data_IF_558873754757
#
_entry.id   IF_558873754757
#
_cell.length_a   1.000
_cell.length_b   1.000
_cell.length_c   1.000
_cell.angle_alpha   90.00
_cell.angle_beta   90.00
_cell.angle_gamma   90.00
#
_symmetry.space_group_name_H-M   'P 1'
#
loop_
_entity.id
_entity.type
_entity.pdbx_description
1 polymer ?
#
# COMPACT_ATOMS: atom_id res chain seq x y z
N UNK A 1 -22.56 -2.21 8.51
CA UNK A 1 -21.96 -3.65 8.93
C UNK A 1 -20.67 -2.97 8.63
N UNK A 2 -19.81 -3.02 9.93
CA UNK A 2 -18.36 -2.14 10.18
C UNK A 2 -17.52 -3.96 10.35
N UNK A 3 -16.88 -3.77 9.07
CA UNK A 3 -15.89 -4.58 8.91
C UNK A 3 -14.28 -4.28 9.72
N UNK A 4 -14.32 -4.38 11.05
CA UNK A 4 -12.82 -4.40 11.32
C UNK A 4 -11.46 -5.15 10.85
N UNK A 5 -10.56 -4.76 10.15
CA UNK A 5 -9.63 -5.28 9.73
C UNK A 5 -8.72 -4.54 10.19
N UNK A 6 -7.00 -5.21 10.60
CA UNK A 6 -6.08 -4.12 10.15
C UNK A 6 -5.99 -3.40 9.09
N UNK A 7 -6.16 -4.07 7.97
CA UNK A 7 -5.87 -3.07 6.76
C UNK A 7 -6.78 -3.88 5.73
N UNK A 8 -7.26 -3.11 4.71
CA UNK A 8 -7.47 -3.17 3.37
C UNK A 8 -7.11 -4.17 2.35
N UNK A 9 -6.57 -3.56 1.57
CA UNK A 9 -5.21 -3.97 0.57
C UNK A 9 -3.92 -4.26 1.44
N UNK A 10 -3.29 -5.52 1.22
CA UNK A 10 -2.07 -6.16 2.13
C UNK A 10 -1.01 -6.45 0.88
N UNK A 11 -0.32 -5.90 0.43
CA UNK A 11 0.55 -6.82 -0.54
C UNK A 11 1.78 -6.41 0.09
N UNK A 12 2.80 -7.99 0.15
CA UNK A 12 3.64 -8.29 0.79
C UNK A 12 4.87 -9.08 0.00
N UNK A 13 6.31 -8.50 0.07
CA UNK A 13 6.69 -8.98 -0.65
C UNK A 13 8.78 -8.99 -0.61
N UNK A 14 9.86 -9.48 -0.83
CA UNK A 14 11.04 -9.59 -0.22
C UNK A 14 12.10 -9.96 -1.52
N UNK A 15 12.98 -9.53 -1.76
CA UNK A 15 14.24 -9.98 -2.55
C UNK A 15 14.22 -11.65 -1.84
N UNK A 16 14.08 -12.51 -3.05
CA UNK A 16 14.12 -13.66 -2.60
C UNK A 16 13.16 -14.38 -2.96
N UNK A 17 11.56 -13.71 -3.43
CA UNK A 17 10.65 -13.80 -4.16
C UNK A 17 10.08 -14.11 -5.29
N UNK A 18 10.94 -13.30 -6.36
CA UNK A 18 10.56 -13.27 -7.47
C UNK A 18 9.69 -12.96 -7.96
N UNK A 19 9.03 -13.38 -9.04
CA UNK A 19 7.51 -13.16 -10.28
C UNK A 19 7.28 -12.07 -10.37
N UNK A 20 6.01 -11.68 -10.05
CA UNK A 20 5.05 -10.42 -10.20
C UNK A 20 4.14 -10.39 -9.04
N UNK A 21 3.44 -9.21 -9.11
CA UNK A 21 2.51 -9.06 -8.29
C UNK A 21 1.83 -7.72 -9.43
N UNK A 22 1.45 -7.87 -10.79
CA UNK A 22 0.48 -6.79 -11.41
C UNK A 22 -0.56 -6.26 -11.44
N UNK A 23 -0.81 -5.72 -12.36
CA UNK A 23 -2.32 -5.17 -12.84
C UNK A 23 -3.56 -5.69 -11.68
N UNK A 24 -3.51 -5.22 -10.39
CA UNK A 24 -4.42 -4.91 -9.59
C UNK A 24 -5.09 -3.58 -9.44
N UNK A 25 -6.12 -3.99 -9.99
CA UNK A 25 -7.35 -3.13 -9.68
C UNK A 25 -8.60 -3.08 -8.46
N UNK A 26 -8.30 -1.69 -7.66
CA UNK A 26 -9.22 -1.82 -6.35
C UNK A 26 -9.93 -0.37 -6.40
N UNK A 27 -11.44 -1.04 -6.42
CA UNK A 27 -12.27 0.04 -6.81
C UNK A 27 -13.72 0.13 -5.81
N UNK A 28 -13.76 1.52 -5.69
CA UNK A 28 -15.52 1.58 -4.96
C UNK A 28 -15.11 0.79 -3.45
N UNK A 29 -14.99 1.53 -2.39
CA UNK A 29 -14.44 0.73 -0.99
C UNK A 29 -14.96 1.94 0.08
N UNK A 30 -15.81 1.47 0.81
CA UNK A 30 -16.50 2.25 1.71
C UNK A 30 -15.76 1.41 3.15
N UNK A 31 -14.59 1.97 3.76
CA UNK A 31 -14.36 1.31 5.07
C UNK A 31 -14.16 2.40 6.04
N UNK A 32 -14.16 1.33 7.08
CA UNK A 32 -14.56 1.87 8.75
C UNK A 32 -13.49 1.22 9.54
N UNK A 33 -13.34 2.05 10.88
CA UNK A 33 -12.12 1.62 11.79
C UNK A 33 -10.67 0.35 11.30
N UNK A 34 -9.89 1.36 10.23
CA UNK A 34 -8.62 0.82 9.87
C UNK A 34 -7.79 1.13 10.70
N UNK A 35 -6.32 0.52 10.38
CA UNK A 35 -4.86 1.52 10.60
C UNK A 35 -4.81 1.85 9.51
N UNK A 36 -4.59 0.56 8.35
CA UNK A 36 -4.19 1.19 6.68
C UNK A 36 -5.23 1.04 5.95
N UNK A 37 -5.63 1.53 4.94
CA UNK A 37 -6.40 1.63 3.88
C UNK A 37 -5.42 1.17 2.95
N UNK A 38 -4.31 1.02 2.61
CA UNK A 38 -3.31 0.37 1.76
C UNK A 38 -2.14 0.40 2.28
N UNK A 39 -1.70 -0.95 2.70
CA UNK A 39 -0.34 -1.26 2.60
C UNK A 39 0.62 -2.26 2.30
N UNK A 40 1.83 -1.68 1.31
CA UNK A 40 2.79 -2.37 0.52
C UNK A 40 4.13 -2.53 1.39
N UNK A 41 4.35 -3.54 1.71
CA UNK A 41 5.92 -3.43 2.25
C UNK A 41 6.95 -5.15 1.00
N UNK A 42 7.99 -3.93 0.73
CA UNK A 42 8.92 -4.78 0.08
C UNK A 42 10.20 -5.70 0.89
N UNK A 43 10.16 -5.27 2.22
CA UNK A 43 11.14 -5.91 2.84
C UNK A 43 10.56 -6.90 4.02
N UNK A 44 9.49 -7.66 3.65
CA UNK A 44 8.57 -9.06 4.56
C UNK A 44 9.85 -10.40 3.94
N UNK A 45 10.52 -10.29 4.98
CA UNK A 45 11.17 -11.50 5.66
C UNK A 45 10.85 -12.74 6.48
N UNK A 46 9.11 -13.15 6.76
CA UNK A 46 8.54 -14.21 7.12
C UNK A 46 8.78 -15.24 6.08
N UNK A 47 9.29 -16.46 6.83
CA UNK A 47 9.03 -17.66 6.44
C UNK A 47 10.00 -18.02 5.42
N UNK A 48 11.03 -18.16 5.47
CA UNK A 48 12.03 -18.67 4.09
C UNK A 48 11.74 -19.88 4.23
N UNK A 49 11.25 -20.90 2.69
CA UNK A 49 11.47 -22.29 3.01
C UNK A 49 12.95 -22.67 2.60
N UNK A 50 13.71 -23.66 2.50
CA UNK A 50 15.32 -23.54 2.32
C UNK A 50 15.53 -23.56 1.09
N UNK A 51 14.71 -23.64 0.01
CA UNK A 51 14.97 -23.50 -1.50
C UNK A 51 14.60 -22.36 -2.28
N UNK A 52 14.75 -21.72 -1.54
CA UNK A 52 14.50 -20.36 -2.50
C UNK A 52 15.73 -19.56 -3.39
N UNK A 53 15.73 -19.17 -4.41
CA UNK A 53 16.78 -18.32 -5.21
C UNK A 53 16.95 -16.58 -4.57
N UNK A 54 18.26 -16.22 -3.66
CA UNK A 54 17.69 -15.33 -2.77
C UNK A 54 18.73 -13.74 -3.91
N UNK A 55 18.26 -14.15 -5.26
CA UNK A 55 18.37 -12.94 -6.00
C UNK A 55 17.07 -12.49 -6.65
N UNK A 56 16.17 -13.77 -6.68
CA UNK A 56 15.22 -13.05 -7.11
C UNK A 56 14.04 -12.04 -7.10
N UNK A 57 14.58 -10.60 -8.09
CA UNK A 57 13.73 -9.71 -7.20
C UNK A 57 12.32 -9.76 -8.42
N UNK A 58 10.89 -9.54 -7.38
CA UNK A 58 9.71 -9.30 -7.84
C UNK A 58 9.61 -8.45 -7.72
N UNK A 59 8.66 -8.08 -9.24
CA UNK A 59 8.17 -6.64 -10.16
C UNK A 59 6.52 -6.85 -9.63
N UNK A 60 6.61 -5.15 -8.97
CA UNK A 60 5.73 -4.39 -8.77
C UNK A 60 4.95 -3.38 -10.05
N UNK A 61 4.11 -3.54 -10.46
CA UNK A 61 3.42 -2.97 -11.24
C UNK A 61 2.27 -2.52 -11.55
N UNK A 62 1.74 -1.63 -12.46
CA UNK A 62 0.63 -1.30 -12.40
C UNK A 62 -0.81 -1.95 -11.15
N UNK A 63 -0.38 -1.00 -10.29
CA UNK A 63 -1.61 -1.44 -8.82
C UNK A 63 -1.82 0.00 -9.03
N UNK A 64 -3.52 0.53 -9.01
CA UNK A 64 -4.64 1.00 -9.05
C UNK A 64 -5.32 1.01 -7.84
N UNK A 65 -5.75 1.87 -7.15
CA UNK A 65 -6.77 2.01 -5.79
C UNK A 65 -7.80 3.75 -6.54
N UNK A 66 -9.44 3.20 -6.55
CA UNK A 66 -10.00 4.21 -7.40
C UNK A 66 -10.94 4.34 -6.50
N UNK A 67 -11.64 5.36 -5.93
CA UNK A 67 -12.92 5.66 -4.90
C UNK A 67 -13.20 4.86 -3.98
N UNK A 68 -11.97 5.74 -2.94
CA UNK A 68 -12.13 4.99 -1.82
C UNK A 68 -12.67 6.41 -0.53
N UNK A 69 -13.67 5.74 0.10
CA UNK A 69 -14.11 6.50 1.59
C UNK A 69 -14.00 5.54 2.31
N UNK A 70 -13.01 6.66 3.69
CA UNK A 70 -12.60 5.74 4.84
C UNK A 70 -12.83 6.37 5.84
N UNK A 71 -13.36 5.91 7.07
CA UNK A 71 -13.97 6.23 8.25
C UNK A 71 -12.45 5.71 9.48
N UNK A 72 -12.27 7.23 10.31
CA UNK A 72 -11.56 6.43 11.47
C UNK A 72 -10.56 5.86 11.21
N UNK A 73 -9.31 6.27 10.35
CA UNK A 73 -8.34 5.28 9.95
C UNK A 73 -7.28 6.49 10.37
N UNK A 74 -6.23 5.17 10.50
CA UNK A 74 -4.31 5.82 11.23
C UNK A 74 -3.78 6.46 10.41
N UNK A 75 -3.48 5.19 9.10
CA UNK A 75 -3.02 6.14 8.06
C UNK A 75 -3.48 5.88 6.83
N UNK A 76 -3.65 6.64 5.73
CA UNK A 76 -4.20 6.05 4.88
C UNK A 76 -3.55 5.24 3.58
N UNK A 77 -2.29 5.72 3.65
CA UNK A 77 -1.62 4.30 3.00
C UNK A 77 -0.15 4.36 3.63
N UNK A 78 0.42 3.26 3.84
CA UNK A 78 1.71 2.36 4.18
C UNK A 78 2.49 1.86 3.14
N UNK A 79 3.29 2.49 2.07
CA UNK A 79 3.64 1.63 0.91
C UNK A 79 5.36 2.55 0.91
N UNK A 80 5.75 1.07 1.24
CA UNK A 80 7.35 0.69 1.21
C UNK A 80 7.88 -0.32 0.50
N UNK A 81 8.16 0.13 -0.61
CA UNK A 81 9.03 -0.28 -1.37
C UNK A 81 9.95 -1.75 -1.01
N UNK A 82 11.00 -1.89 -2.31
CA UNK A 82 12.61 -2.29 -2.09
C UNK A 82 13.39 -1.06 -1.98
N UNK A 83 14.38 -0.99 -0.84
CA UNK A 83 15.24 0.01 -1.16
C UNK A 83 16.35 -0.09 -2.52
N UNK A 84 15.99 0.86 -2.90
CA UNK A 84 16.80 1.15 -4.81
C UNK A 84 16.15 0.73 -5.62
N UNK A 85 15.09 -0.20 -5.24
CA UNK A 85 14.11 -1.09 -6.43
C UNK A 85 12.84 -0.70 -5.94
N UNK A 86 12.46 0.39 -5.99
CA UNK A 86 10.96 1.30 -5.84
C UNK A 86 10.11 0.36 -6.29
N UNK A 87 8.85 0.27 -5.84
CA UNK A 87 7.70 0.09 -6.88
C UNK A 87 6.93 1.10 -7.59
N UNK A 88 6.90 0.93 -8.80
CA UNK A 88 6.34 1.43 -9.84
C UNK A 88 5.00 1.11 -10.48
N UNK A 89 4.83 2.69 -10.70
CA UNK A 89 3.32 2.48 -11.45
C UNK A 89 1.91 2.37 -10.62
N UNK A 90 2.15 3.37 -9.46
CA UNK A 90 1.04 3.03 -8.19
C UNK A 90 0.14 4.21 -8.63
N UNK A 91 -1.46 4.00 -8.70
CA UNK A 91 -2.00 4.76 -8.97
C UNK A 91 -3.61 4.95 -8.27
N UNK A 92 -3.22 6.52 -7.55
CA UNK A 92 -4.75 6.53 -6.43
C UNK A 92 -5.05 7.77 -6.86
N UNK A 93 -6.81 7.17 -6.83
CA UNK A 93 -7.65 8.47 -7.79
C UNK A 93 -8.56 8.09 -6.70
N UNK A 94 -9.16 9.29 -6.42
CA UNK A 94 -10.20 9.75 -5.54
C UNK A 94 -10.39 9.04 -4.30
N UNK A 95 -9.31 9.46 -2.93
CA UNK A 95 -9.32 8.71 -1.92
C UNK A 95 -9.62 10.10 -0.89
N UNK A 96 -10.95 9.03 -0.02
CA UNK A 96 -11.25 10.28 1.24
C UNK A 96 -10.88 9.55 1.98
N UNK A 97 -10.41 9.64 3.75
CA UNK A 97 -9.86 9.53 4.41
C UNK A 97 -9.87 10.42 6.03
N UNK A 98 -10.82 9.88 6.52
CA UNK A 98 -11.08 10.78 7.74
C UNK A 98 -10.13 9.63 8.96
N UNK A 99 -8.96 10.47 9.19
CA UNK A 99 -7.88 10.25 10.08
C UNK A 99 -8.10 10.43 11.21
N UNK A 100 -7.53 9.39 11.89
CA UNK A 100 -7.64 9.98 13.39
C UNK A 100 -6.22 10.69 14.14
N UNK A 101 -6.49 11.30 14.74
CA UNK A 101 -5.52 12.64 15.09
C UNK A 101 -4.15 11.46 15.62
N UNK A 102 -3.12 12.37 14.84
CA UNK A 102 -1.45 11.48 15.19
C UNK A 102 -0.57 12.43 15.05
N UNK A 103 0.38 11.89 16.12
CA UNK A 103 1.38 12.94 16.25
C UNK A 103 2.33 12.58 15.03
N UNK A 104 2.56 11.46 14.08
CA UNK A 104 3.49 10.75 12.93
C UNK A 104 2.94 10.94 11.50
N UNK A 105 3.13 11.49 10.76
CA UNK A 105 2.73 11.28 9.32
C UNK A 105 1.84 10.63 8.79
N UNK A 106 0.48 10.96 8.50
CA UNK A 106 -0.02 10.05 8.14
C UNK A 106 -0.22 9.42 6.98
N UNK A 107 0.74 9.81 5.81
CA UNK A 107 1.50 9.29 4.48
C UNK A 107 2.99 8.72 4.47
N UNK A 108 3.09 7.58 4.31
CA UNK A 108 4.30 6.83 4.50
C UNK A 108 4.53 6.20 3.16
N UNK A 109 5.44 6.75 1.89
CA UNK A 109 5.53 6.56 0.99
C UNK A 109 7.16 6.49 0.61
N UNK A 110 7.68 5.42 0.69
CA UNK A 110 9.40 5.24 0.78
C UNK A 110 9.27 4.02 -0.42
N UNK A 111 10.62 4.29 -1.47
CA UNK A 111 10.89 3.71 -2.57
C UNK A 111 9.74 3.16 -3.50
N UNK A 112 8.67 3.91 -4.00
CA UNK A 112 7.53 3.93 -4.40
C UNK A 112 7.28 5.34 -5.40
N UNK A 113 7.13 4.76 -6.86
CA UNK A 113 6.32 6.13 -7.65
C UNK A 113 5.42 5.78 -8.05
N UNK A 114 4.91 6.58 -8.70
CA UNK A 114 2.97 6.53 -8.95
C UNK A 114 2.79 8.19 -9.35
N UNK A 115 1.31 7.97 -9.25
CA UNK A 115 0.49 9.07 -9.68
C UNK A 115 -0.62 8.96 -8.36
N UNK A 116 -1.13 10.30 -7.83
CA UNK A 116 -1.93 10.69 -6.84
C UNK A 116 -3.06 12.05 -7.60
N UNK A 117 -4.34 11.55 -7.11
CA UNK A 117 -5.01 12.45 -7.50
C UNK A 117 -6.45 12.61 -7.21
N UNK A 118 -7.10 13.87 -6.53
CA UNK A 118 -8.59 13.96 -5.87
C UNK A 118 -8.08 12.98 -4.56
N UNK A 119 -7.37 13.49 -3.36
CA UNK A 119 -6.51 13.12 -2.14
C UNK A 119 -7.54 13.98 -1.07
N UNK A 120 -7.76 13.62 -0.14
CA UNK A 120 -8.23 14.16 1.38
C UNK A 120 -8.25 13.23 2.55
N UNK A 121 -7.09 13.37 3.36
CA UNK A 121 -6.11 14.56 3.03
C UNK A 121 -5.03 14.69 1.79
N UNK A 122 -4.71 15.63 2.04
CA UNK A 122 -3.78 15.85 0.91
C UNK A 122 -2.29 14.70 0.83
N UNK A 123 -1.79 14.22 -0.04
CA UNK A 123 0.02 13.94 0.54
C UNK A 123 0.85 15.03 0.42
N UNK A 124 1.46 15.43 1.50
CA UNK A 124 2.22 16.63 1.27
C UNK A 124 3.42 16.19 -0.14
N UNK A 125 3.56 17.04 -0.76
CA UNK A 125 4.61 17.26 -1.81
C UNK A 125 5.90 17.29 -0.50
#
# INVERSE_FOLDING_TARGET
MTINSESDVRIKTTIGRGAYVKDIFVRIMNLHNMKWILWMMGTYKQHKKDNFDPKAIPVMQNISYSNVVAKNVTMPAKLEGIPSMPFTGICIYNLSAEVVKSKKPIWNCIDVEGVSSHMTPTPYA
#
